data_IF_424112314418
#
_entry.id   IF_424112314418
#
_cell.length_a   1.000
_cell.length_b   1.000
_cell.length_c   1.000
_cell.angle_alpha   90.00
_cell.angle_beta   90.00
_cell.angle_gamma   90.00
#
_symmetry.space_group_name_H-M   'P 1'
#
loop_
_entity.id
_entity.type
_entity.pdbx_description
1 polymer ?
#
# COMPACT_ATOMS: atom_id res chain seq x y z
N UNK A 1 -9.07 -2.35 12.96
CA UNK A 1 -7.64 -1.93 12.62
C UNK A 1 -6.63 -3.03 13.44
N UNK A 2 -5.79 -3.83 13.26
CA UNK A 2 -4.38 -3.18 12.11
C UNK A 2 -4.26 -3.92 10.80
N UNK A 3 -4.94 -3.75 9.64
CA UNK A 3 -4.67 -4.22 8.23
C UNK A 3 -3.15 -3.93 8.12
N UNK A 4 -2.65 -3.27 8.60
CA UNK A 4 -1.00 -2.48 8.52
C UNK A 4 -0.23 -3.77 7.63
N UNK A 5 -0.47 -4.92 8.32
CA UNK A 5 0.34 -5.71 7.63
C UNK A 5 -0.17 -6.37 5.90
N UNK A 6 -1.36 -6.78 6.53
CA UNK A 6 -2.06 -6.57 4.80
C UNK A 6 -1.68 -5.62 3.85
N UNK A 7 -1.93 -4.23 4.32
CA UNK A 7 -2.02 -3.06 3.50
C UNK A 7 -0.22 -3.05 3.27
N UNK A 8 0.90 -3.71 4.14
CA UNK A 8 2.34 -3.47 3.63
C UNK A 8 1.99 -4.49 2.68
N UNK A 9 2.28 -6.06 2.94
CA UNK A 9 2.86 -7.22 2.00
C UNK A 9 1.83 -7.48 1.11
N UNK A 10 0.69 -6.81 0.80
CA UNK A 10 -0.21 -6.91 -0.48
C UNK A 10 0.88 -6.22 -1.54
N UNK A 11 0.95 -4.74 -1.84
CA UNK A 11 1.62 -4.44 -2.76
C UNK A 11 3.27 -4.73 -2.45
N UNK A 12 3.59 -4.79 -1.47
CA UNK A 12 5.16 -5.62 -1.83
C UNK A 12 5.27 -6.67 -2.30
N UNK A 13 4.20 -8.01 -2.24
CA UNK A 13 3.94 -9.04 -2.82
C UNK A 13 3.66 -9.09 -4.11
N UNK A 14 3.35 -8.29 -4.59
CA UNK A 14 2.92 -7.75 -6.00
C UNK A 14 3.92 -7.21 -6.70
N UNK A 15 4.61 -6.56 -6.14
CA UNK A 15 6.11 -5.85 -6.75
C UNK A 15 7.13 -6.54 -6.74
N UNK A 16 7.52 -7.50 -5.66
CA UNK A 16 8.21 -8.54 -5.88
C UNK A 16 8.00 -9.34 -6.93
N UNK A 17 7.17 -10.01 -7.07
CA UNK A 17 6.09 -11.01 -8.12
C UNK A 17 6.39 -10.60 -9.26
N UNK A 18 6.23 -9.17 -9.85
CA UNK A 18 6.38 -8.27 -10.70
C UNK A 18 7.72 -8.42 -11.08
N UNK A 19 8.68 -7.71 -10.14
CA UNK A 19 10.33 -7.83 -10.36
C UNK A 19 10.47 -9.34 -10.65
N UNK A 20 10.39 -10.41 -10.03
CA UNK A 20 10.42 -11.41 -10.14
C UNK A 20 10.60 -12.37 -11.18
N UNK A 21 9.41 -12.19 -11.75
CA UNK A 21 8.66 -13.10 -13.01
C UNK A 21 8.07 -12.66 -14.26
N UNK A 22 8.20 -10.90 -14.47
CA UNK A 22 7.65 -10.12 -15.28
C UNK A 22 8.97 -9.55 -15.93
N UNK A 23 9.96 -8.70 -15.19
CA UNK A 23 11.25 -8.44 -15.36
C UNK A 23 12.05 -8.93 -16.27
N UNK A 24 12.65 -8.61 -17.45
CA UNK A 24 13.65 -9.43 -17.67
C UNK A 24 15.11 -9.56 -16.87
N UNK A 25 15.72 -10.46 -16.80
CA UNK A 25 17.31 -9.98 -16.21
C UNK A 25 17.98 -8.91 -15.96
N UNK A 26 18.13 -8.43 -17.38
CA UNK A 26 18.85 -6.84 -17.55
C UNK A 26 18.17 -6.14 -16.95
N UNK A 27 17.34 -5.75 -16.86
CA UNK A 27 16.07 -5.12 -16.32
C UNK A 27 15.52 -4.87 -15.12
N UNK A 28 16.18 -6.30 -13.95
CA UNK A 28 15.78 -6.53 -12.61
C UNK A 28 16.96 -5.55 -12.15
N UNK A 29 18.29 -4.98 -12.61
CA UNK A 29 19.10 -4.44 -12.07
C UNK A 29 18.74 -2.75 -12.02
N UNK A 30 17.98 -2.37 -13.01
CA UNK A 30 17.04 -1.03 -12.89
C UNK A 30 16.01 -1.03 -11.71
N UNK A 31 15.56 -1.96 -11.41
CA UNK A 31 14.61 -2.24 -10.47
C UNK A 31 14.82 -3.14 -9.70
N UNK A 32 16.13 -2.56 -8.28
CA UNK A 32 16.14 -2.94 -7.28
C UNK A 32 15.09 -3.66 -6.29
N UNK A 33 15.65 -4.25 -5.04
CA UNK A 33 14.69 -4.35 -4.43
C UNK A 33 14.11 -3.74 -3.06
N UNK A 34 14.76 -2.05 -3.21
CA UNK A 34 14.21 -1.11 -2.62
C UNK A 34 13.27 -0.49 -2.97
N UNK A 35 12.66 -0.87 -4.57
CA UNK A 35 11.48 -0.48 -4.72
C UNK A 35 10.08 -1.25 -4.35
N UNK A 36 10.64 -2.97 -4.04
CA UNK A 36 9.76 -3.99 -3.02
C UNK A 36 9.17 -3.12 -1.65
N UNK A 37 10.39 -2.68 -1.06
CA UNK A 37 10.22 -1.86 0.45
C UNK A 37 9.12 -0.73 0.39
N UNK A 38 9.71 0.26 -0.91
CA UNK A 38 8.56 1.19 -1.27
C UNK A 38 7.07 0.78 -1.21
N UNK A 39 7.40 -0.28 -2.30
CA UNK A 39 5.81 -0.74 -2.06
C UNK A 39 5.14 -0.58 -1.06
N UNK A 40 6.01 -1.93 -0.10
CA UNK A 40 5.34 -2.14 1.22
C UNK A 40 4.86 -1.08 1.93
N UNK A 41 5.93 -0.17 2.07
CA UNK A 41 5.42 1.75 2.97
C UNK A 41 4.57 2.53 1.71
N UNK A 42 3.99 2.48 0.55
CA UNK A 42 3.27 2.63 -0.03
C UNK A 42 1.73 2.76 0.23
N UNK A 43 1.56 1.52 0.69
CA UNK A 43 0.48 0.91 0.98
C UNK A 43 0.03 1.37 2.40
N UNK A 44 1.16 1.98 3.60
CA UNK A 44 0.69 3.15 5.03
C UNK A 44 0.11 4.31 4.17
N UNK A 45 0.70 4.66 3.11
CA UNK A 45 0.77 5.92 3.00
C UNK A 45 -1.07 6.86 3.26
N UNK A 46 -2.52 5.44 2.86
CA UNK A 46 -3.62 6.24 3.14
C UNK A 46 -3.83 6.11 4.60
N UNK A 47 -2.88 5.24 5.20
CA UNK A 47 -3.48 5.02 7.16
C UNK A 47 -2.68 6.38 7.69
N UNK A 48 -1.82 7.46 6.64
CA UNK A 48 -1.11 8.42 7.64
C UNK A 48 -2.03 9.69 8.24
N UNK A 49 -3.56 9.56 8.00
CA UNK A 49 -4.26 10.31 8.61
C UNK A 49 -4.38 9.96 9.86
N UNK A 50 -4.26 8.19 9.94
CA UNK A 50 -4.21 8.18 11.41
C UNK A 50 -3.04 8.87 12.75
N UNK A 51 -1.93 9.63 12.18
CA UNK A 51 -1.03 10.46 12.63
C UNK A 51 -1.61 11.91 12.89
N UNK A 52 -2.45 12.46 12.14
CA UNK A 52 -3.23 13.31 12.23
C UNK A 52 -4.74 13.22 13.62
N UNK A 53 -5.13 12.11 13.29
CA UNK A 53 -6.21 12.11 14.09
C UNK A 53 -5.76 12.16 16.11
N UNK A 54 -4.46 11.88 16.01
CA UNK A 54 -3.46 12.01 17.56
C UNK A 54 -3.85 13.16 18.04
N UNK A 55 -3.83 13.91 16.80
CA UNK A 55 -3.45 16.12 17.20
C UNK A 55 -4.96 16.42 17.29
N UNK A 56 -5.81 16.12 16.69
CA UNK A 56 -7.53 16.30 15.74
C UNK A 56 -7.98 15.60 17.18
N UNK A 57 -7.94 14.72 17.95
CA UNK A 57 -8.61 14.09 18.88
C UNK A 57 -8.63 15.10 20.45
N UNK A 58 -7.54 16.25 19.97
CA UNK A 58 -7.64 17.35 21.45
C UNK A 58 -8.65 18.19 21.02
N UNK A 59 -9.15 18.03 19.80
CA UNK A 59 -9.87 19.06 19.10
C UNK A 59 -11.86 18.73 18.86
N UNK A 60 -11.83 17.31 19.49
CA UNK A 60 -13.46 16.31 19.95
C UNK A 60 -13.54 15.91 18.38
N UNK A 61 -12.50 15.69 17.56
CA UNK A 61 -12.71 14.85 16.39
C UNK A 61 -12.84 13.11 16.63
N UNK A 62 -13.04 12.68 16.19
CA UNK A 62 -13.50 10.97 16.29
C UNK A 62 -12.44 10.53 15.16
N UNK A 63 -11.89 9.18 15.44
CA UNK A 63 -11.54 8.16 14.39
C UNK A 63 -12.10 7.94 12.96
N UNK A 64 -13.26 8.08 13.21
CA UNK A 64 -14.35 7.66 11.90
C UNK A 64 -14.44 9.01 10.96
N UNK A 65 -14.35 10.20 11.77
CA UNK A 65 -14.66 11.09 10.74
C UNK A 65 -12.78 11.88 10.11
N UNK A 66 -11.85 11.25 10.53
CA UNK A 66 -10.23 11.63 10.18
C UNK A 66 -10.01 10.52 9.25
N UNK A 67 -10.12 8.96 10.31
CA UNK A 67 -9.94 7.95 9.28
C UNK A 67 -10.50 7.81 8.04
N UNK A 68 -10.16 7.30 6.84
CA UNK A 68 -11.02 7.04 5.77
C UNK A 68 -11.46 8.13 4.87
N UNK A 69 -11.14 9.16 5.52
CA UNK A 69 -11.60 10.48 4.90
C UNK A 69 -11.07 10.94 3.78
N UNK A 70 -9.80 11.42 4.67
CA UNK A 70 -9.17 12.77 3.93
C UNK A 70 -8.08 12.03 2.59
N UNK A 71 -7.60 11.06 3.40
CA UNK A 71 -6.45 10.01 2.52
C UNK A 71 -6.69 9.03 1.74
N UNK A 72 -8.06 8.58 2.15
CA UNK A 72 -8.66 7.59 1.44
C UNK A 72 -9.75 8.08 0.43
N UNK A 73 -8.99 8.67 -0.79
CA UNK A 73 -9.70 9.42 -1.73
C UNK A 73 -8.91 8.86 -3.20
N UNK A 74 -9.14 9.14 -4.38
CA UNK A 74 -8.30 8.55 -5.62
C UNK A 74 -7.87 9.48 -5.59
N UNK A 75 -7.82 10.78 -5.25
CA UNK A 75 -6.85 11.49 -5.56
C UNK A 75 -5.73 11.91 -4.78
N UNK A 76 -5.43 10.73 -3.86
CA UNK A 76 -3.72 10.39 -3.08
C UNK A 76 -2.94 9.50 -4.13
N UNK A 77 -3.52 8.51 -4.59
CA UNK A 77 -3.18 7.59 -6.16
C UNK A 77 -2.74 8.29 -7.23
N UNK A 78 -3.96 9.68 -7.25
CA UNK A 78 -3.64 10.08 -8.81
C UNK A 78 -2.70 11.43 -8.08
N UNK A 79 -2.39 12.09 -7.54
CA UNK A 79 -1.43 13.12 -6.91
C UNK A 79 0.33 12.44 -7.52
N UNK A 80 0.32 11.37 -6.78
CA UNK A 80 1.64 10.63 -7.51
C UNK A 80 1.66 10.46 -8.37
N UNK A 81 0.63 9.60 -9.28
CA UNK A 81 0.72 9.40 -10.61
C UNK A 81 1.23 10.70 -11.69
N UNK A 82 0.72 11.97 -10.92
CA UNK A 82 1.13 13.26 -11.75
C UNK A 82 2.58 13.81 -11.16
N UNK A 83 2.61 13.49 -10.20
CA UNK A 83 4.05 13.90 -9.90
C UNK A 83 4.81 12.56 -10.37
N UNK A 84 4.74 11.68 -10.84
CA UNK A 84 5.82 10.27 -11.34
C UNK A 84 5.76 11.20 -13.27
N UNK A 85 4.80 11.36 -14.05
CA UNK A 85 4.35 12.32 -15.49
C UNK A 85 5.48 13.35 -15.06
N UNK A 86 5.39 14.88 -13.99
CA UNK A 86 5.80 15.71 -13.97
C UNK A 86 7.57 15.34 -13.97
N UNK A 87 7.73 14.52 -13.06
CA UNK A 87 9.48 13.96 -12.80
C UNK A 87 9.78 13.34 -13.72
N UNK A 88 9.27 12.83 -15.00
CA UNK A 88 9.69 11.72 -15.83
C UNK A 88 10.97 12.31 -16.45
N UNK A 89 10.51 13.37 -16.87
CA UNK A 89 12.02 13.75 -17.59
C UNK A 89 13.38 14.64 -16.92
N UNK A 90 12.59 14.22 -15.31
CA UNK A 90 13.68 15.16 -14.47
C UNK A 90 15.20 14.02 -14.34
N UNK A 91 16.56 14.44 -14.63
CA UNK A 91 17.40 13.52 -14.44
C UNK A 91 18.11 13.86 -13.11
N UNK A 92 17.67 13.36 -12.07
CA UNK A 92 18.09 13.60 -10.67
C UNK A 92 19.55 12.26 -10.92
N UNK A 93 20.69 13.27 -10.52
CA UNK A 93 21.61 12.19 -10.50
C UNK A 93 21.40 11.19 -9.27
N UNK A 94 20.52 10.26 -9.64
CA UNK A 94 20.60 8.78 -9.16
C UNK A 94 20.59 9.28 -6.91
N UNK A 95 19.61 9.34 -6.83
CA UNK A 95 19.28 9.23 -5.55
C UNK A 95 19.30 8.08 -4.53
N UNK A 96 21.37 8.15 -3.87
CA UNK A 96 21.80 7.14 -3.46
C UNK A 96 22.34 6.28 -4.11
N UNK A 97 22.82 5.82 -3.51
CA UNK A 97 23.73 4.07 -3.94
C UNK A 97 22.92 3.24 -4.91
N UNK A 98 22.04 3.47 -4.40
CA UNK A 98 20.78 2.47 -5.47
C UNK A 98 20.43 2.96 -6.33
N UNK A 99 20.72 3.53 -6.92
CA UNK A 99 20.04 4.45 -8.51
C UNK A 99 18.62 4.55 -8.85
N UNK A 100 17.88 5.11 -7.61
CA UNK A 100 16.25 5.39 -7.67
C UNK A 100 15.93 5.94 -8.48
N UNK A 101 15.21 6.17 -9.08
CA UNK A 101 14.59 6.96 -10.01
C UNK A 101 13.32 7.62 -9.40
N UNK A 102 13.39 8.57 -9.01
CA UNK A 102 12.21 9.61 -8.69
C UNK A 102 10.69 9.39 -9.22
N UNK A 103 10.71 8.94 -10.56
CA UNK A 103 9.31 8.92 -11.26
C UNK A 103 9.23 7.78 -11.06
N UNK A 104 9.68 6.64 -11.16
CA UNK A 104 9.56 5.24 -10.47
C UNK A 104 9.14 5.16 -9.11
N UNK A 105 9.62 5.65 -8.07
CA UNK A 105 9.19 6.17 -6.66
C UNK A 105 7.34 6.58 -6.61
N UNK A 106 7.78 7.67 -7.41
CA UNK A 106 5.89 8.03 -7.39
C UNK A 106 5.07 7.35 -8.15
N UNK A 107 5.75 6.41 -9.20
CA UNK A 107 4.43 5.09 -9.55
C UNK A 107 4.70 3.85 -8.61
N UNK A 108 5.18 3.22 -7.61
CA UNK A 108 5.00 2.77 -6.86
C UNK A 108 4.40 3.57 -5.16
N UNK A 109 4.64 4.20 -5.06
CA UNK A 109 3.71 5.81 -4.49
C UNK A 109 1.57 5.40 -5.07
N UNK A 110 1.73 5.90 -5.97
CA UNK A 110 0.62 5.58 -6.42
C UNK A 110 -0.26 4.01 -6.54
N UNK A 111 0.43 3.17 -6.80
CA UNK A 111 0.26 1.48 -6.94
C UNK A 111 0.06 1.53 -5.61
N UNK A 112 0.80 1.66 -4.20
CA UNK A 112 0.66 1.05 -2.80
C UNK A 112 -0.63 1.64 -2.34
N UNK A 113 -0.50 3.10 -2.60
CA UNK A 113 -1.62 3.37 -2.11
C UNK A 113 -3.23 3.07 -2.79
N UNK A 114 -3.24 3.11 -4.14
CA UNK A 114 -4.15 2.59 -5.11
C UNK A 114 -4.82 1.10 -4.19
N UNK A 115 -3.42 -0.06 -4.04
CA UNK A 115 -4.13 -1.28 -3.66
C UNK A 115 -4.44 -0.58 -2.43
N UNK A 116 -4.06 -0.09 -1.40
CA UNK A 116 -4.66 -0.01 -0.39
C UNK A 116 -6.39 0.32 -0.37
N UNK A 117 -6.43 1.36 -1.04
CA UNK A 117 -8.03 1.89 -1.59
C UNK A 117 -8.63 0.89 -1.68
N UNK A 118 -8.01 -0.32 -2.69
CA UNK A 118 -8.98 -1.39 -3.73
C UNK A 118 -9.36 -2.69 -2.09
N UNK A 119 -8.29 -2.47 -1.65
CA UNK A 119 -8.30 -3.53 -0.21
C UNK A 119 -9.27 -3.17 0.97
N UNK A 120 -9.51 -1.88 1.07
CA UNK A 120 -10.15 -1.52 2.11
C UNK A 120 -11.88 -1.55 1.58
N UNK A 121 -11.63 -0.78 0.12
CA UNK A 121 -12.96 -1.17 -0.62
C UNK A 121 -13.55 -2.76 -0.50
N UNK A 122 -12.85 -3.49 -0.43
CA UNK A 122 -13.21 -5.00 -1.01
C UNK A 122 -13.34 -5.60 0.32
N UNK A 123 -12.28 -5.57 1.59
CA UNK A 123 -12.37 -6.32 2.46
C UNK A 123 -13.11 -5.56 3.56
N UNK A 124 -13.11 -4.50 4.33
CA UNK A 124 -13.53 -3.54 5.43
C UNK A 124 -14.88 -2.60 5.73
N UNK A 125 -14.76 -1.59 4.60
CA UNK A 125 -16.02 -1.30 3.99
C UNK A 125 -16.70 -0.30 2.98
N UNK A 126 -16.25 0.96 3.22
CA UNK A 126 -16.70 1.85 2.09
C UNK A 126 -15.20 2.67 2.16
N UNK A 127 -14.91 2.97 1.19
CA UNK A 127 -14.30 4.35 0.80
C UNK A 127 -15.41 5.31 0.17
N UNK A 128 -14.25 6.61 0.31
CA UNK A 128 -15.06 8.11 -0.43
C UNK A 128 -14.23 8.54 -1.54
N UNK A 129 -14.11 7.68 -2.60
CA UNK A 129 -13.19 7.94 -3.49
C UNK A 129 -13.12 9.36 -4.07
N UNK A 130 -14.21 10.65 -3.75
CA UNK A 130 -14.43 11.85 -4.36
C UNK A 130 -14.35 12.64 -3.64
N UNK A 131 -14.02 12.51 -1.65
CA UNK A 131 -14.01 13.25 -0.68
C UNK A 131 -13.04 14.62 -1.57
N UNK A 132 -12.84 15.62 -1.55
CA UNK A 132 -14.07 16.59 -0.72
C UNK A 132 -15.20 17.10 -1.58
N UNK A 133 -14.99 16.53 -2.68
CA UNK A 133 -16.15 17.31 -3.71
C UNK A 133 -17.79 16.20 -4.03
N UNK A 134 -17.33 14.65 -3.31
CA UNK A 134 -18.58 14.04 -3.52
C UNK A 134 -18.28 12.74 -2.00
N UNK A 135 -19.88 12.96 -1.62
CA UNK A 135 -19.83 12.55 -0.30
C UNK A 135 -20.44 10.41 -0.68
N UNK A 136 -20.32 10.19 -2.22
CA UNK A 136 -20.21 9.13 -2.72
C UNK A 136 -19.49 7.95 -1.81
N UNK A 137 -19.75 6.92 -1.69
CA UNK A 137 -19.28 5.66 -0.54
C UNK A 137 -19.30 4.81 -1.99
N UNK A 138 -18.58 3.77 -1.92
CA UNK A 138 -18.28 2.37 -2.61
C UNK A 138 -17.35 1.75 -1.85
N UNK A 139 -17.65 0.44 -2.31
CA UNK A 139 -17.24 -0.66 -1.24
C UNK A 139 -17.80 -1.83 -1.05
N UNK A 140 -17.54 -3.39 -0.86
CA UNK A 140 -17.79 -4.72 -1.22
C UNK A 140 -18.14 -5.13 0.10
N UNK A 141 -17.13 -5.03 1.18
CA UNK A 141 -17.37 -5.02 2.50
C UNK A 141 -17.57 -7.01 3.17
N UNK A 142 -16.49 -7.60 2.17
CA UNK A 142 -16.71 -8.93 2.20
C UNK A 142 -16.38 -9.81 3.45
N UNK A 143 -16.27 -9.00 4.44
CA UNK A 143 -16.01 -9.53 5.88
C UNK A 143 -17.17 -9.39 6.86
N UNK A 144 -17.81 -7.98 6.34
CA UNK A 144 -19.57 -8.02 7.40
C UNK A 144 -20.05 -9.21 6.48
N UNK A 145 -19.94 -9.68 5.83
CA UNK A 145 -21.11 -10.65 4.87
C UNK A 145 -20.70 -12.17 5.44
N UNK A 146 -19.30 -11.98 6.73
CA UNK A 146 -19.49 -13.59 7.44
C UNK A 146 -19.99 -13.74 9.00
N UNK A 147 -20.08 -14.98 8.89
CA UNK A 147 -20.84 -14.84 10.33
C UNK A 147 -20.03 -14.06 11.43
N UNK A 148 -20.32 -13.11 12.28
CA UNK A 148 -19.69 -12.34 13.33
C UNK A 148 -18.29 -13.05 13.81
N UNK A 149 -18.24 -14.32 14.30
CA UNK A 149 -17.40 -15.21 14.39
C UNK A 149 -15.89 -15.04 13.78
N UNK A 150 -16.09 -15.43 12.43
CA UNK A 150 -15.41 -15.51 11.56
C UNK A 150 -14.96 -14.35 11.21
N UNK A 151 -15.62 -13.26 10.89
CA UNK A 151 -15.40 -11.91 10.46
C UNK A 151 -14.21 -11.08 11.14
N UNK A 152 -14.53 -11.83 12.69
CA UNK A 152 -13.64 -11.07 14.01
C UNK A 152 -12.31 -11.82 13.82
N UNK A 153 -11.96 -12.64 13.05
CA UNK A 153 -10.60 -13.51 13.18
C UNK A 153 -10.33 -13.51 11.61
N UNK A 154 -11.06 -13.02 10.74
CA UNK A 154 -10.37 -13.08 9.11
C UNK A 154 -9.44 -12.27 9.16
N UNK A 155 -9.52 -11.08 9.72
CA UNK A 155 -8.04 -9.87 9.81
C UNK A 155 -6.75 -10.69 9.84
N UNK A 156 -6.51 -10.85 11.16
CA UNK A 156 -5.82 -11.75 11.69
C UNK A 156 -4.84 -13.31 11.01
N UNK A 157 -5.87 -13.64 10.75
CA UNK A 157 -5.94 -14.92 9.94
C UNK A 157 -4.87 -14.63 8.64
N UNK A 158 -6.00 -13.16 7.36
CA UNK A 158 -5.36 -12.89 6.22
C UNK A 158 -3.76 -13.26 6.37
N UNK A 159 -3.60 -11.78 7.84
CA UNK A 159 -2.50 -11.03 8.00
C UNK A 159 -1.06 -12.18 8.44
N UNK A 160 -1.65 -13.18 9.07
CA UNK A 160 -0.73 -14.24 9.22
C UNK A 160 -0.55 -15.30 8.08
N UNK A 161 -1.36 -15.54 7.25
CA UNK A 161 -1.31 -16.42 5.82
C UNK A 161 -0.39 -15.46 4.95
N UNK A 162 -0.36 -13.84 4.94
CA UNK A 162 0.03 -13.28 3.97
C UNK A 162 1.72 -13.26 4.24
N UNK A 163 2.18 -13.20 5.73
CA UNK A 163 3.17 -12.83 6.10
C UNK A 163 3.78 -14.51 5.90
N UNK A 164 3.25 -15.58 6.14
CA UNK A 164 4.05 -16.81 5.91
C UNK A 164 3.79 -16.89 4.31
N UNK A 165 3.27 -16.62 3.47
CA UNK A 165 3.23 -16.70 2.23
C UNK A 165 4.51 -16.28 1.46
N UNK A 166 4.21 -14.76 2.12
CA UNK A 166 5.69 -13.77 1.80
C UNK A 166 7.54 -14.33 2.24
N UNK A 167 6.82 -15.16 3.31
CA UNK A 167 8.23 -15.56 4.12
C UNK A 167 8.90 -16.95 3.42
N UNK A 168 7.98 -17.63 3.02
CA UNK A 168 7.88 -18.93 1.76
C UNK A 168 8.30 -18.41 0.48
N UNK A 169 8.19 -17.62 0.14
CA UNK A 169 8.51 -17.09 -1.21
C UNK A 169 10.14 -16.00 -1.25
N UNK A 170 10.11 -15.41 0.15
CA UNK A 170 10.97 -14.73 0.04
C UNK A 170 12.94 -15.91 0.64
N UNK A 171 12.27 -17.23 0.91
CA UNK A 171 13.30 -18.32 1.22
C UNK A 171 13.89 -19.31 -0.03
N UNK A 172 12.40 -19.28 -1.07
CA UNK A 172 12.32 -19.85 -2.33
C UNK A 172 13.12 -18.98 -3.43
N UNK A 173 13.45 -17.53 -3.30
CA UNK A 173 13.86 -16.83 -4.48
C UNK A 173 14.93 -15.77 -3.93
N UNK A 174 15.16 -16.05 -2.57
CA UNK A 174 16.16 -15.25 -1.83
C UNK A 174 17.11 -15.40 -1.47
N UNK A 175 16.76 -16.94 -0.87
CA UNK A 175 17.34 -17.77 0.05
C UNK A 175 17.31 -16.86 1.71
N UNK A 176 16.58 -15.95 2.47
CA UNK A 176 16.64 -15.24 3.33
C UNK A 176 17.26 -15.66 4.67
N UNK A 177 17.29 -17.21 4.53
CA UNK A 177 17.94 -18.15 5.66
C UNK A 177 19.48 -18.35 5.21
N UNK A 178 19.79 -17.60 4.25
CA UNK A 178 21.43 -17.13 4.07
C UNK A 178 21.61 -15.83 4.79
N UNK A 179 20.78 -15.47 5.70
CA UNK A 179 21.62 -14.25 6.13
C UNK A 179 21.61 -14.34 7.79
N UNK A 180 20.35 -14.83 8.51
CA UNK A 180 20.49 -15.39 9.69
C UNK A 180 21.54 -16.41 10.25
#
# INVERSE_FOLDING_TARGET
MPQAVTHILVPAIIIALFRDYFLKKRDKRKFPLHYVLIAALSGIIPDLDIAAFWILYFFGFTIEQVHRTFLHTLFVPLFFLSLSIVFHSIKFKELGKHKLKLNIIFIIFAFGSFIHLLLDALLIGKIIPFYPFSTFTIGLDLINHLPSQLANISLPTLDGALIIIYLIYLEYKHKISDFI
#
